data_IF_083197452613
#
_entry.id   IF_083197452613
#
_cell.length_a   1.000
_cell.length_b   1.000
_cell.length_c   1.000
_cell.angle_alpha   90.00
_cell.angle_beta   90.00
_cell.angle_gamma   90.00
#
_symmetry.space_group_name_H-M   'P 1'
#
loop_
_entity.id
_entity.type
_entity.pdbx_description
1 polymer ?
#
# COMPACT_ATOMS: atom_id res chain seq x y z
N UNK A 1 -30.73 10.75 -17.64
CA UNK A 1 -29.28 9.63 -18.42
C UNK A 1 -28.41 10.62 -17.12
N UNK A 2 -27.79 9.20 -16.20
CA UNK A 2 -27.42 8.87 -15.21
C UNK A 2 -26.57 8.10 -15.11
N UNK A 3 -26.62 6.92 -15.85
CA UNK A 3 -26.05 5.73 -16.24
C UNK A 3 -24.90 5.64 -17.19
N UNK A 4 -24.56 6.58 -17.90
CA UNK A 4 -22.99 6.88 -18.55
C UNK A 4 -22.26 7.21 -18.04
N UNK A 5 -22.29 8.13 -16.69
CA UNK A 5 -21.22 8.92 -16.27
C UNK A 5 -20.76 7.80 -14.65
N UNK A 6 -21.82 7.09 -14.47
CA UNK A 6 -21.05 6.31 -13.53
C UNK A 6 -19.67 4.65 -14.06
N UNK A 7 -20.36 4.11 -15.25
CA UNK A 7 -19.40 3.29 -16.37
C UNK A 7 -18.19 3.90 -16.38
N UNK A 8 -18.05 5.24 -16.93
CA UNK A 8 -16.70 5.35 -17.15
C UNK A 8 -15.96 6.06 -16.02
N UNK A 9 -16.40 5.86 -14.66
CA UNK A 9 -15.41 5.75 -13.30
C UNK A 9 -15.36 4.28 -13.00
N UNK A 10 -15.89 3.11 -13.97
CA UNK A 10 -15.62 1.93 -12.88
C UNK A 10 -14.25 1.00 -13.67
N UNK A 11 -13.67 2.07 -14.92
CA UNK A 11 -12.43 1.19 -14.96
C UNK A 11 -10.96 2.37 -15.21
N UNK A 12 -10.52 2.02 -14.32
CA UNK A 12 -9.01 2.73 -14.24
C UNK A 12 -8.43 2.54 -15.38
N UNK A 13 -7.78 3.97 -16.29
CA UNK A 13 -7.06 3.58 -17.40
C UNK A 13 -6.12 3.41 -17.26
N UNK A 14 -5.16 2.44 -18.25
CA UNK A 14 -3.63 1.71 -18.28
C UNK A 14 -2.51 2.61 -17.76
N UNK A 15 -2.93 3.74 -17.90
CA UNK A 15 -1.73 4.84 -17.29
C UNK A 15 -2.33 4.82 -15.78
N UNK A 16 -3.44 5.08 -15.81
CA UNK A 16 -3.62 4.62 -13.58
C UNK A 16 -3.09 4.17 -13.01
N UNK A 17 -3.41 2.92 -13.81
CA UNK A 17 -3.05 1.08 -13.14
C UNK A 17 -1.61 1.53 -12.75
N UNK A 18 -1.10 1.75 -13.85
CA UNK A 18 0.71 1.24 -14.29
C UNK A 18 0.97 2.47 -13.13
N UNK A 19 0.19 3.57 -12.81
CA UNK A 19 0.77 4.74 -11.93
C UNK A 19 0.55 4.35 -10.24
N UNK A 20 -0.80 3.68 -9.91
CA UNK A 20 -0.59 2.95 -8.82
C UNK A 20 0.13 1.83 -8.87
N UNK A 21 0.36 0.67 -9.44
CA UNK A 21 1.15 -0.08 -9.35
C UNK A 21 2.63 0.22 -9.00
N UNK A 22 2.97 1.64 -10.13
CA UNK A 22 4.70 1.62 -9.69
C UNK A 22 4.66 2.78 -8.40
N UNK A 23 3.64 2.70 -7.73
CA UNK A 23 3.47 3.88 -6.47
C UNK A 23 3.60 2.70 -5.42
N UNK A 24 2.84 1.46 -5.47
CA UNK A 24 2.91 0.62 -4.05
C UNK A 24 3.95 0.03 -4.80
N UNK A 25 4.91 -0.67 -5.72
CA UNK A 25 6.07 -0.98 -5.78
C UNK A 25 7.45 -0.36 -4.61
N UNK A 26 7.22 1.28 -5.44
CA UNK A 26 7.83 2.02 -4.65
C UNK A 26 7.97 2.09 -3.13
N UNK A 27 6.91 2.12 -2.72
CA UNK A 27 6.26 1.97 -1.18
C UNK A 27 7.53 0.79 -1.18
N UNK A 28 6.93 -0.36 -1.51
CA UNK A 28 7.17 -1.68 -0.91
C UNK A 28 8.68 -1.76 -0.40
N UNK A 29 9.66 -1.37 -2.41
CA UNK A 29 10.76 -1.39 -2.24
C UNK A 29 11.57 -0.26 -0.91
N UNK A 30 11.02 0.39 -0.91
CA UNK A 30 11.59 1.82 0.87
C UNK A 30 11.54 1.06 1.78
N UNK A 31 10.19 0.00 2.15
CA UNK A 31 9.69 -0.56 3.41
C UNK A 31 11.00 -1.62 3.41
N UNK A 32 11.21 -2.48 2.51
CA UNK A 32 12.10 -3.73 2.21
C UNK A 32 13.64 -3.39 2.75
N UNK A 33 14.14 -2.00 1.82
CA UNK A 33 15.34 -1.67 2.80
C UNK A 33 15.79 -1.22 3.84
N UNK A 34 14.27 -0.52 4.28
CA UNK A 34 14.65 -0.32 5.70
C UNK A 34 14.36 -1.27 6.98
N UNK A 35 15.42 -0.84 7.70
CA UNK A 35 15.82 -2.06 8.86
C UNK A 35 15.04 -1.75 9.80
N UNK A 36 14.31 -0.82 10.08
CA UNK A 36 13.70 -1.17 11.75
C UNK A 36 12.32 0.41 11.19
N UNK A 37 11.63 0.50 12.24
CA UNK A 37 10.76 0.78 11.95
C UNK A 37 10.57 2.12 11.81
N UNK A 38 10.13 2.84 10.63
CA UNK A 38 10.50 4.35 10.17
C UNK A 38 9.61 4.93 10.71
N UNK A 39 8.20 4.63 11.19
CA UNK A 39 7.48 5.75 11.74
C UNK A 39 7.25 6.12 13.48
N UNK A 40 7.92 7.36 13.40
CA UNK A 40 8.02 7.82 14.96
C UNK A 40 6.62 7.82 15.63
N UNK A 41 5.20 8.35 14.97
CA UNK A 41 3.93 8.48 15.02
C UNK A 41 3.15 7.37 14.53
N UNK A 42 2.50 6.30 15.35
CA UNK A 42 1.79 5.57 15.11
C UNK A 42 0.71 5.77 14.24
N UNK A 43 0.21 7.14 14.11
CA UNK A 43 -0.92 7.61 13.11
C UNK A 43 -0.37 7.58 11.52
N UNK A 44 0.96 7.80 11.79
CA UNK A 44 1.99 7.75 10.18
C UNK A 44 1.72 6.34 9.51
N UNK A 45 2.12 5.37 10.48
CA UNK A 45 2.28 4.44 9.97
C UNK A 45 0.38 3.87 9.36
N UNK A 46 -0.92 4.27 10.18
CA UNK A 46 -1.52 3.71 9.80
C UNK A 46 -2.35 4.38 8.22
N UNK A 47 -1.82 5.91 8.24
CA UNK A 47 -1.96 6.29 7.23
C UNK A 47 -0.85 6.10 6.27
N UNK A 48 -0.31 5.25 6.10
CA UNK A 48 0.86 4.29 5.34
C UNK A 48 0.25 3.45 4.86
N UNK A 49 -0.39 2.44 5.71
CA UNK A 49 -1.10 1.16 5.87
C UNK A 49 -2.77 1.49 4.56
N UNK A 50 -3.39 2.29 5.16
CA UNK A 50 -5.03 2.74 4.53
C UNK A 50 -4.78 3.06 3.23
N UNK A 51 -3.22 4.30 2.73
CA UNK A 51 -3.28 4.51 1.52
C UNK A 51 -2.88 3.05 0.54
N UNK A 52 -1.91 2.71 1.15
CA UNK A 52 -1.71 1.07 0.47
C UNK A 52 -2.61 0.30 0.16
N UNK A 53 -3.87 0.39 1.18
CA UNK A 53 -4.85 -1.24 1.17
C UNK A 53 -5.58 -0.57 0.18
N UNK A 54 -5.73 1.09 0.09
CA UNK A 54 -7.18 1.72 -0.95
C UNK A 54 -6.58 1.15 -2.32
N UNK A 55 -5.07 1.68 -2.59
CA UNK A 55 -4.50 1.40 -3.51
C UNK A 55 -4.11 0.35 -4.49
N UNK A 56 -3.89 -0.76 -3.38
CA UNK A 56 -4.16 -2.14 -3.45
C UNK A 56 -5.41 -2.46 -4.02
N UNK A 57 -6.73 -2.52 -3.34
CA UNK A 57 -8.21 -2.48 -3.73
C UNK A 57 -8.54 -1.96 -5.06
N UNK A 58 -7.78 -0.69 -5.13
CA UNK A 58 -8.14 -0.09 -7.05
C UNK A 58 -7.73 -1.11 -8.07
N UNK A 59 -6.51 -1.41 -7.93
CA UNK A 59 -6.03 -2.25 -8.38
C UNK A 59 -6.75 -3.76 -8.89
N UNK A 60 -7.53 -3.96 -7.79
CA UNK A 60 -8.26 -5.24 -8.03
C UNK A 60 -7.13 -7.13 -7.74
N UNK A 61 -7.18 -7.77 -8.55
CA UNK A 61 -6.70 -8.96 -8.19
C UNK A 61 -5.14 -8.78 -8.68
N UNK A 62 -4.47 -7.84 -9.17
CA UNK A 62 -3.47 -7.22 -9.05
C UNK A 62 -2.72 -6.42 -7.88
N UNK A 63 -3.68 -5.97 -7.13
CA UNK A 63 -3.30 -5.25 -5.60
C UNK A 63 -2.75 -6.74 -4.66
N UNK A 64 -3.52 -7.77 -4.92
CA UNK A 64 -3.84 -8.65 -3.78
C UNK A 64 -2.40 -9.19 -3.47
N UNK A 65 -1.20 -9.70 -4.50
CA UNK A 65 0.05 -9.85 -4.20
C UNK A 65 0.78 -8.68 -3.44
N UNK A 66 0.40 -7.69 -3.86
CA UNK A 66 1.21 -6.39 -3.47
C UNK A 66 1.08 -6.05 -1.85
N UNK A 67 -0.27 -6.02 -1.52
CA UNK A 67 -1.01 -5.88 -0.56
C UNK A 67 -0.37 -7.05 0.55
N UNK A 68 -0.19 -8.35 0.57
CA UNK A 68 0.30 -9.58 1.10
C UNK A 68 1.90 -9.53 1.63
N UNK A 69 2.45 -8.58 0.17
CA UNK A 69 3.92 -8.40 0.29
C UNK A 69 4.08 -7.24 1.74
N UNK A 70 3.43 -6.21 1.53
CA UNK A 70 3.09 -4.94 2.36
C UNK A 70 2.72 -5.39 3.92
N UNK A 71 2.11 -6.40 3.92
CA UNK A 71 1.55 -7.14 5.32
C UNK A 71 2.61 -7.46 5.94
N UNK A 72 3.06 -8.54 5.21
CA UNK A 72 4.44 -9.22 5.88
C UNK A 72 5.42 -8.11 5.95
N UNK A 73 5.76 -7.12 5.21
CA UNK A 73 6.83 -6.17 5.53
C UNK A 73 6.74 -5.31 7.08
N UNK A 74 5.51 -5.02 6.84
CA UNK A 74 4.72 -4.33 7.78
C UNK A 74 4.74 -4.98 9.49
N UNK A 75 4.30 -6.06 9.53
CA UNK A 75 4.90 -7.46 10.81
C UNK A 75 6.38 -7.12 10.72
N UNK A 76 7.42 -7.48 10.02
CA UNK A 76 8.90 -7.59 9.85
C UNK A 76 9.14 -6.09 10.90
N UNK A 77 8.83 -4.93 10.33
CA UNK A 77 8.93 -4.00 11.15
C UNK A 77 8.82 -3.63 12.28
N UNK A 78 7.24 -4.21 12.46
CA UNK A 78 6.61 -3.92 14.06
C UNK A 78 7.73 -4.78 14.98
N UNK A 79 8.13 -5.97 14.42
CA UNK A 79 8.95 -6.54 15.09
C UNK A 79 10.25 -6.21 15.90
N UNK A 80 10.55 -5.24 14.69
CA UNK A 80 11.87 -4.27 15.48
C UNK A 80 11.98 -3.28 16.40
N UNK A 81 10.19 -2.55 16.35
CA UNK A 81 9.79 -1.53 17.37
C UNK A 81 10.29 -1.88 18.40
N UNK A 82 9.56 -3.50 18.75
CA UNK A 82 8.91 -3.61 20.24
C UNK A 82 10.39 -4.91 20.28
N UNK A 83 11.48 -5.37 19.58
CA UNK A 83 12.40 -5.38 19.86
C UNK A 83 13.57 -4.50 20.74
N UNK A 84 13.16 -3.36 20.57
CA UNK A 84 14.20 -2.45 21.21
C UNK A 84 13.92 -1.96 22.62
N UNK A 85 13.09 -2.04 23.25
CA UNK A 85 12.57 -2.48 24.31
C UNK A 85 13.40 -3.31 25.58
N UNK A 86 13.73 -3.97 24.84
CA UNK A 86 14.44 -5.12 26.11
C UNK A 86 15.92 -5.26 26.48
#
# INVERSE_FOLDING_TARGET
MFAQDNAERETLSEAQRFAIHSRLEATLARLEATAIFPWRDPLDAVHEENRFERDSKMLGEEGTPLWARFDREMDRLHATQFALED
#
